data_IF_666265606140
#
_entry.id   IF_666265606140
#
_cell.length_a   1.000
_cell.length_b   1.000
_cell.length_c   1.000
_cell.angle_alpha   90.00
_cell.angle_beta   90.00
_cell.angle_gamma   90.00
#
_symmetry.space_group_name_H-M   'P 1'
#
loop_
_entity.id
_entity.type
_entity.pdbx_description
1 polymer ?
#
# COMPACT_ATOMS: atom_id res chain seq x y z
N UNK A 1 -19.85 -13.89 0.85
CA UNK A 1 -18.49 -14.02 -0.08
C UNK A 1 -17.78 -13.27 0.62
N UNK A 2 -16.81 -13.37 0.82
CA UNK A 2 -15.68 -11.34 1.25
C UNK A 2 -15.68 -10.90 -0.33
N UNK A 3 -16.35 -9.67 -0.13
CA UNK A 3 -15.65 -8.74 -1.53
C UNK A 3 -14.51 -7.76 -0.85
N UNK A 4 -13.86 -8.00 -1.98
CA UNK A 4 -12.43 -6.89 -2.20
C UNK A 4 -12.19 -5.60 -2.85
N UNK A 5 -11.73 -5.18 -2.20
CA UNK A 5 -11.34 -3.47 -2.82
C UNK A 5 -10.56 -3.88 -4.17
N UNK A 6 -10.75 -3.45 -5.12
CA UNK A 6 -10.40 -3.31 -6.42
C UNK A 6 -8.64 -2.81 -7.11
N UNK A 7 -8.20 -1.77 -5.99
CA UNK A 7 -6.79 -1.49 -6.17
C UNK A 7 -5.90 -2.18 -4.75
N UNK A 8 -6.02 -2.49 -3.85
CA UNK A 8 -5.21 -2.69 -2.66
C UNK A 8 -5.90 -4.44 -1.90
N UNK A 9 -6.98 -4.95 -2.78
CA UNK A 9 -7.42 -5.58 -2.46
C UNK A 9 -8.15 -5.96 -1.21
N UNK A 10 -7.77 -5.05 -0.04
CA UNK A 10 -8.60 -4.91 1.09
C UNK A 10 -9.94 -5.50 1.41
N UNK A 11 -10.33 -6.64 2.68
CA UNK A 11 -11.26 -7.07 2.91
C UNK A 11 -12.63 -5.80 3.26
N UNK A 12 -13.37 -6.10 2.52
CA UNK A 12 -14.82 -4.87 3.06
C UNK A 12 -15.73 -5.73 4.18
N UNK A 13 -16.35 -5.40 4.72
CA UNK A 13 -16.87 -6.16 5.58
C UNK A 13 -18.39 -6.37 4.65
N UNK A 14 -18.86 -7.69 5.37
CA UNK A 14 -20.07 -8.29 4.82
C UNK A 14 -21.53 -7.55 5.18
N UNK A 15 -22.27 -7.49 5.10
CA UNK A 15 -23.42 -6.55 5.74
C UNK A 15 -24.02 -7.82 7.05
N UNK A 16 -23.70 -8.41 7.06
CA UNK A 16 -23.90 -9.69 7.85
C UNK A 16 -22.81 -10.06 9.00
N UNK A 17 -21.88 -9.46 8.55
CA UNK A 17 -20.33 -10.38 9.50
C UNK A 17 -20.43 -9.07 10.68
N UNK A 18 -19.73 -9.79 12.04
CA UNK A 18 -19.33 -8.90 12.89
C UNK A 18 -17.94 -8.34 12.52
N UNK A 19 -17.30 -7.61 13.19
CA UNK A 19 -16.58 -6.77 13.27
C UNK A 19 -15.15 -7.70 13.88
N UNK A 20 -13.99 -8.13 12.48
CA UNK A 20 -13.47 -8.89 12.80
C UNK A 20 -11.64 -8.17 12.69
N UNK A 21 -11.13 -8.07 13.71
CA UNK A 21 -9.99 -7.29 14.08
C UNK A 21 -9.12 -7.97 12.99
N UNK A 22 -8.40 -9.04 13.04
CA UNK A 22 -7.57 -9.97 11.99
C UNK A 22 -7.68 -9.64 10.68
N UNK A 23 -8.95 -8.66 10.37
CA UNK A 23 -9.33 -8.30 9.12
C UNK A 23 -8.96 -6.86 8.80
N UNK A 24 -8.97 -6.02 10.04
CA UNK A 24 -8.63 -4.75 10.28
C UNK A 24 -7.10 -4.89 10.30
N UNK A 25 -6.22 -5.45 11.22
CA UNK A 25 -5.04 -5.28 11.28
C UNK A 25 -4.33 -5.65 9.63
N UNK A 26 -4.69 -7.22 9.13
CA UNK A 26 -4.69 -7.13 7.79
C UNK A 26 -4.77 -5.88 6.67
N UNK A 27 -5.77 -5.28 6.56
CA UNK A 27 -5.88 -3.62 5.82
C UNK A 27 -5.02 -2.97 6.15
N UNK A 28 -4.34 -2.75 7.64
CA UNK A 28 -4.12 -2.18 8.07
C UNK A 28 -2.31 -2.20 7.42
N UNK A 29 -1.89 -3.59 7.71
CA UNK A 29 -0.15 -3.47 7.32
C UNK A 29 -0.60 -3.49 5.56
N UNK A 30 -1.50 -3.66 4.66
CA UNK A 30 -1.21 -3.32 3.31
C UNK A 30 -1.77 -1.75 3.26
N UNK A 31 -2.29 -1.13 3.71
CA UNK A 31 -2.07 0.21 3.63
C UNK A 31 -0.66 0.89 4.31
N UNK A 32 -0.35 0.50 5.16
CA UNK A 32 0.49 1.08 5.93
C UNK A 32 1.70 0.86 4.68
N UNK A 33 1.85 -0.50 4.30
CA UNK A 33 3.06 -1.01 3.04
C UNK A 33 2.97 -0.08 1.79
N UNK A 34 1.83 0.20 1.68
CA UNK A 34 1.34 0.77 0.60
C UNK A 34 2.40 2.39 0.63
N UNK A 35 1.74 3.41 1.56
CA UNK A 35 2.52 4.51 1.75
C UNK A 35 3.71 4.12 2.20
N UNK A 36 4.44 3.48 2.75
CA UNK A 36 5.75 3.03 3.41
C UNK A 36 6.79 3.69 2.10
N UNK A 37 6.73 5.07 2.12
CA UNK A 37 7.75 6.27 1.31
C UNK A 37 7.39 6.63 0.58
N UNK A 38 5.87 7.03 0.65
CA UNK A 38 5.67 8.18 -0.47
C UNK A 38 5.73 7.84 -1.68
N UNK A 39 5.31 9.03 -2.82
CA UNK A 39 4.96 8.28 -4.20
C UNK A 39 6.11 7.47 -4.77
N UNK A 40 5.27 6.25 -5.22
CA UNK A 40 6.21 5.28 -5.89
C UNK A 40 5.84 5.12 -7.11
N UNK A 41 6.92 5.16 -8.44
CA UNK A 41 6.49 5.23 -9.95
C UNK A 41 7.29 3.75 -10.11
N UNK A 42 6.99 3.07 -11.17
CA UNK A 42 7.62 2.05 -12.05
C UNK A 42 7.75 2.56 -13.21
N UNK A 43 9.40 1.84 -13.36
CA UNK A 43 9.94 1.97 -15.05
C UNK A 43 9.06 0.88 -15.46
N UNK A 44 9.51 0.76 -17.27
CA UNK A 44 9.37 -0.21 -18.13
C UNK A 44 9.84 -1.61 -17.92
N UNK A 45 10.36 -1.69 -17.15
CA UNK A 45 11.04 -3.25 -16.50
C UNK A 45 10.06 -3.30 -15.17
N UNK A 46 9.43 -2.86 -14.72
CA UNK A 46 8.81 -3.12 -13.45
C UNK A 46 9.37 -2.58 -12.08
N UNK A 47 10.73 -2.04 -12.23
CA UNK A 47 11.16 -1.72 -10.99
C UNK A 47 10.37 -0.43 -9.97
N UNK A 48 10.20 -0.26 -8.81
CA UNK A 48 9.92 0.48 -8.25
C UNK A 48 10.86 1.66 -7.13
N UNK A 49 10.95 2.94 -7.76
CA UNK A 49 11.53 4.28 -7.54
C UNK A 49 10.64 5.05 -6.91
N UNK A 50 11.51 5.42 -5.57
CA UNK A 50 10.50 6.71 -4.37
C UNK A 50 10.93 8.01 -4.37
N UNK A 51 10.04 8.73 -5.10
CA UNK A 51 11.18 10.40 -4.84
C UNK A 51 11.92 10.35 -3.09
N UNK A 52 12.26 10.84 -2.80
CA UNK A 52 13.05 11.16 -1.93
C UNK A 52 13.56 12.97 -1.63
N UNK A 53 13.48 13.10 -0.28
CA UNK A 53 14.48 14.43 -0.14
C UNK A 53 15.12 14.52 0.74
N UNK A 54 16.47 14.70 0.63
CA UNK A 54 17.24 14.64 1.79
C UNK A 54 18.17 15.91 1.64
N UNK A 55 18.59 16.59 2.25
CA UNK A 55 19.67 17.69 2.41
C UNK A 55 19.40 18.74 1.57
N UNK A 56 18.22 19.02 0.99
CA UNK A 56 17.69 19.76 0.34
C UNK A 56 17.60 19.68 -0.98
N UNK A 57 17.98 18.36 -1.30
CA UNK A 57 18.09 17.27 -2.70
C UNK A 57 16.99 16.32 -2.87
N UNK A 58 16.40 16.55 -4.17
CA UNK A 58 15.57 15.60 -4.73
C UNK A 58 16.17 14.70 -5.85
N UNK A 59 15.68 13.12 -4.45
CA UNK A 59 16.52 12.07 -5.84
C UNK A 59 15.60 10.80 -5.74
N UNK A 60 15.71 10.25 -6.75
CA UNK A 60 14.97 8.67 -6.66
C UNK A 60 15.65 7.54 -6.28
N UNK A 61 15.26 6.87 -5.44
CA UNK A 61 15.85 5.70 -5.31
C UNK A 61 14.93 4.38 -5.23
N UNK A 62 15.54 3.00 -5.47
CA UNK A 62 14.88 1.70 -5.76
C UNK A 62 14.19 1.50 -4.53
N UNK A 63 13.09 1.15 -4.89
CA UNK A 63 12.62 0.32 -3.42
C UNK A 63 12.63 -0.81 -3.47
N UNK A 64 13.84 -1.66 -3.15
CA UNK A 64 13.49 -3.19 -2.47
C UNK A 64 12.89 -4.25 -1.90
#
# INVERSE_FOLDING_TARGET
MATFTPNLNLKKPDGGENVNIADINGNMDVIDSRFAGGVIIKDNLGTSWRLGIQNGKVFFEEVV
#
